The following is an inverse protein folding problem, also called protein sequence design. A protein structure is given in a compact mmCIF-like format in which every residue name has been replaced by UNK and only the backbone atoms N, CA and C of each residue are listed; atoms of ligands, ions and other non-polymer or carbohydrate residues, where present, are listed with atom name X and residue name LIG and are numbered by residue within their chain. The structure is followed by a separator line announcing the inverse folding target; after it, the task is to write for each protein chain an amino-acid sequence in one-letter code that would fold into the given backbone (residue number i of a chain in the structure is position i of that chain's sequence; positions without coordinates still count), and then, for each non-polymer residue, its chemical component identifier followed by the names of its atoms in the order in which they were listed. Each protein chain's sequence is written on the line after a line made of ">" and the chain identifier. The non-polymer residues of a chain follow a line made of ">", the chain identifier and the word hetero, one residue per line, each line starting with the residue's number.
data_IF_893038944874
#
_entry.id   IF_893038944874
#
_cell.length_a   1.000
_cell.length_b   1.000
_cell.length_c   1.000
_cell.angle_alpha   90.00
_cell.angle_beta   90.00
_cell.angle_gamma   90.00
#
_symmetry.space_group_name_H-M   'P 1'
#
loop_
_entity.id
_entity.type
_entity.pdbx_description
1 polymer ?
#
# COMPACT_ATOMS: atom_id res chain seq x y z
N UNK A 1 -14.75 -0.55 40.10
CA UNK A 1 -13.92 -1.11 39.86
C UNK A 1 -13.93 -1.34 38.11
N UNK A 2 -15.02 -1.59 37.39
CA UNK A 2 -15.02 -1.65 36.15
C UNK A 2 -14.28 -0.73 35.25
N UNK A 3 -13.98 0.52 35.42
CA UNK A 3 -13.14 1.22 34.73
C UNK A 3 -11.97 1.58 34.02
N UNK A 4 -11.52 0.38 35.48
CA UNK A 4 -9.49 0.91 35.56
C UNK A 4 -8.81 -0.71 34.67
N UNK A 5 -9.95 -1.31 34.36
CA UNK A 5 -9.61 -2.48 33.58
C UNK A 5 -9.30 -1.74 31.62
N UNK A 6 -11.09 -0.96 32.15
CA UNK A 6 -11.05 -0.22 30.30
C UNK A 6 -9.86 0.45 30.25
N UNK A 7 -9.10 1.65 31.21
CA UNK A 7 -8.18 2.15 30.78
C UNK A 7 -7.01 2.05 29.99
N UNK A 8 -6.57 0.94 30.58
CA UNK A 8 -5.36 -0.18 30.26
C UNK A 8 -5.30 -1.00 29.45
N UNK A 9 -6.41 -1.19 28.38
CA UNK A 9 -6.99 -1.84 27.35
C UNK A 9 -6.34 -1.28 26.21
N UNK A 10 -6.68 0.30 25.66
CA UNK A 10 -5.27 0.69 24.91
C UNK A 10 -4.10 0.72 24.77
N UNK A 11 -3.87 1.24 25.94
CA UNK A 11 -1.76 1.05 25.81
C UNK A 11 -1.27 -0.59 26.04
N UNK A 12 -2.25 -1.05 26.52
CA UNK A 12 -1.76 -2.91 26.50
C UNK A 12 -1.63 -3.67 24.68
N UNK A 13 -3.06 -3.08 24.39
CA UNK A 13 -3.07 -3.46 22.63
C UNK A 13 -1.97 -2.49 21.83
N UNK A 14 -1.27 -1.38 22.03
CA UNK A 14 -0.55 -0.69 21.52
C UNK A 14 0.84 -1.81 21.64
N UNK A 15 1.05 -1.97 22.63
CA UNK A 15 2.34 -2.65 22.90
C UNK A 15 2.54 -4.15 22.55
N UNK A 16 1.21 -4.67 21.98
CA UNK A 16 0.76 -6.22 21.42
C UNK A 16 0.93 -5.80 20.26
N UNK A 17 0.62 -4.84 19.31
CA UNK A 17 0.66 -4.73 17.78
C UNK A 17 2.25 -5.22 17.33
N UNK A 18 2.01 -5.92 16.46
CA UNK A 18 3.03 -6.71 16.07
C UNK A 18 3.18 -5.74 14.91
N UNK A 19 4.42 -5.52 13.93
CA UNK A 19 5.07 -4.86 13.14
C UNK A 19 4.38 -5.36 11.57
N UNK A 20 3.51 -4.87 10.89
CA UNK A 20 3.13 -5.23 9.42
C UNK A 20 4.20 -5.20 8.65
N UNK A 21 4.58 -6.63 8.20
CA UNK A 21 5.63 -6.53 6.94
C UNK A 21 4.86 -6.15 5.67
N UNK A 22 5.83 -6.01 4.39
CA UNK A 22 5.46 -5.80 3.08
C UNK A 22 5.12 -7.03 3.04
N UNK A 23 3.95 -7.20 1.85
CA UNK A 23 3.52 -8.17 1.21
C UNK A 23 3.93 -8.11 -0.06
N UNK A 24 4.45 -9.42 -0.60
CA UNK A 24 4.83 -9.34 -2.00
C UNK A 24 3.09 -9.03 -2.86
N UNK A 25 2.85 -8.60 -3.45
CA UNK A 25 1.63 -8.48 -4.63
C UNK A 25 2.22 -8.77 -6.02
N UNK A 26 1.18 -9.56 -6.34
CA UNK A 26 1.41 -9.83 -8.10
C UNK A 26 -0.26 -9.33 -8.50
N UNK A 27 -0.18 -8.70 -9.95
CA UNK A 27 -1.00 -8.15 -10.77
C UNK A 27 -0.65 -8.53 -11.79
N UNK A 28 -2.05 -9.03 -12.89
CA UNK A 28 -2.12 -8.59 -14.34
C UNK A 28 -2.74 -7.70 -14.98
N UNK A 29 -1.65 -7.86 -15.83
CA UNK A 29 -2.07 -6.11 -16.73
C UNK A 29 -2.39 -6.77 -18.19
N UNK A 30 -2.78 -5.92 -18.98
CA UNK A 30 -3.82 -5.87 -20.00
C UNK A 30 -2.63 -5.89 -21.46
N UNK A 31 -1.99 -5.88 -21.15
CA UNK A 31 -0.65 -5.67 -21.92
C UNK A 31 1.06 -5.59 -21.54
N UNK A 32 1.67 -5.46 -22.48
CA UNK A 32 3.30 -5.12 -21.57
C UNK A 32 3.25 -3.50 -21.97
N UNK A 33 3.80 -2.75 -20.92
CA UNK A 33 3.82 -1.60 -21.14
C UNK A 33 5.44 -1.14 -22.10
N UNK A 34 5.08 0.00 -22.62
CA UNK A 34 5.92 0.27 -23.74
C UNK A 34 7.10 1.15 -23.29
N UNK A 35 6.51 1.98 -22.07
CA UNK A 35 7.53 2.84 -21.89
C UNK A 35 7.46 3.26 -20.25
N UNK A 36 8.32 3.77 -19.33
CA UNK A 36 8.52 4.10 -17.57
C UNK A 36 8.68 5.40 -17.67
N UNK A 37 9.01 6.16 -18.68
CA UNK A 37 9.32 7.85 -19.09
C UNK A 37 7.48 8.64 -18.88
N UNK A 38 7.31 9.08 -17.59
CA UNK A 38 6.01 9.67 -17.35
C UNK A 38 5.95 10.72 -18.69
N UNK A 39 7.23 11.43 -19.12
CA UNK A 39 6.76 12.18 -20.05
C UNK A 39 6.36 11.44 -21.58
N UNK A 40 6.29 10.08 -21.84
CA UNK A 40 5.91 9.52 -22.84
C UNK A 40 4.53 8.46 -23.17
N UNK A 41 4.06 8.79 -24.28
CA UNK A 41 2.89 7.65 -24.49
C UNK A 41 2.12 7.83 -23.73
N UNK A 42 0.32 7.98 -23.87
CA UNK A 42 -0.50 8.38 -23.06
C UNK A 42 -1.18 6.64 -22.93
N UNK A 43 -0.53 5.59 -23.30
CA UNK A 43 -1.85 4.22 -23.33
C UNK A 43 -2.13 3.73 -21.94
N UNK A 44 -3.23 2.81 -22.27
CA UNK A 44 -3.62 2.06 -20.52
C UNK A 44 -2.87 1.39 -20.08
N UNK A 45 -1.93 0.71 -20.34
CA UNK A 45 -1.03 -0.27 -19.84
C UNK A 45 -0.28 0.55 -19.18
N UNK A 46 1.08 1.36 -19.46
CA UNK A 46 1.89 2.70 -19.38
C UNK A 46 1.46 3.48 -17.98
N UNK A 47 0.26 4.01 -18.62
CA UNK A 47 -0.43 4.35 -17.06
C UNK A 47 -0.32 3.67 -16.07
N UNK A 48 -1.21 2.46 -16.21
CA UNK A 48 -1.48 1.08 -15.29
C UNK A 48 -0.28 0.98 -14.33
N UNK A 49 0.95 0.96 -14.90
CA UNK A 49 2.61 0.60 -14.34
C UNK A 49 2.93 2.25 -13.57
N UNK A 50 2.42 3.39 -14.10
CA UNK A 50 2.57 4.85 -13.77
C UNK A 50 2.28 5.57 -12.43
N UNK A 51 1.09 4.46 -12.24
CA UNK A 51 0.56 4.68 -10.85
C UNK A 51 0.96 4.13 -9.49
N UNK A 52 2.28 3.28 -9.56
CA UNK A 52 2.59 2.25 -8.86
C UNK A 52 3.91 2.87 -8.54
N UNK A 53 4.76 3.90 -9.69
CA UNK A 53 6.10 4.37 -9.36
C UNK A 53 6.06 5.66 -9.18
N UNK A 54 4.77 6.69 -9.71
CA UNK A 54 5.10 7.98 -9.54
C UNK A 54 3.65 8.43 -9.02
N UNK A 55 3.95 9.37 -8.06
CA UNK A 55 2.90 10.58 -7.18
C UNK A 55 3.24 11.56 -8.23
N UNK A 56 1.77 12.16 -8.19
CA UNK A 56 1.47 13.33 -8.91
C UNK A 56 0.73 14.95 -7.60
#
# INVERSE_FOLDING_TARGET
>A
MKHGIARLALPLALLAAAPATAADLRIGLSSEPSSMDPHFHNLGPNNALRQHIFQS
#
